data_IF_893822581944
#
_entry.id   IF_893822581944
#
_cell.length_a   1.000
_cell.length_b   1.000
_cell.length_c   1.000
_cell.angle_alpha   90.00
_cell.angle_beta   90.00
_cell.angle_gamma   90.00
#
_symmetry.space_group_name_H-M   'P 1'
#
loop_
_entity.id
_entity.type
_entity.pdbx_description
1 polymer ?
#
# COMPACT_ATOMS: atom_id res chain seq x y z
N UNK A 1 60.50 -18.74 56.54
CA UNK A 1 60.37 -19.54 57.76
C UNK A 1 58.84 -19.77 58.08
N UNK A 2 57.65 -20.16 57.67
CA UNK A 2 57.62 -21.51 58.23
C UNK A 2 57.39 -21.65 59.75
N UNK A 3 55.84 -21.68 59.97
CA UNK A 3 55.20 -22.83 60.50
C UNK A 3 54.18 -21.96 62.06
N UNK A 4 52.62 -21.86 61.49
CA UNK A 4 51.87 -22.08 62.33
C UNK A 4 50.44 -22.80 62.76
N UNK A 5 50.22 -23.67 63.62
CA UNK A 5 49.77 -25.18 63.67
C UNK A 5 48.38 -25.20 63.55
N UNK A 6 47.93 -26.05 63.06
CA UNK A 6 46.63 -26.80 63.51
C UNK A 6 45.48 -26.47 64.07
N UNK A 7 44.84 -27.07 63.45
CA UNK A 7 42.80 -27.20 64.04
C UNK A 7 42.12 -27.00 65.69
N UNK A 8 41.14 -26.54 65.76
CA UNK A 8 39.78 -27.40 66.16
C UNK A 8 39.03 -26.43 66.81
N UNK A 9 37.44 -27.24 66.38
CA UNK A 9 36.31 -26.95 67.26
C UNK A 9 35.48 -25.80 67.98
N UNK A 10 34.78 -25.82 67.28
CA UNK A 10 33.27 -24.66 68.42
C UNK A 10 32.18 -24.01 67.74
N UNK A 11 30.88 -25.11 67.45
CA UNK A 11 30.12 -24.39 67.29
C UNK A 11 29.42 -23.66 68.41
N UNK A 12 28.58 -22.48 68.17
CA UNK A 12 27.52 -22.28 69.00
C UNK A 12 27.13 -21.00 68.33
N UNK A 13 25.87 -20.97 68.36
CA UNK A 13 24.41 -20.15 67.52
C UNK A 13 24.25 -19.07 68.75
N UNK A 14 24.04 -17.95 68.65
CA UNK A 14 22.91 -17.04 69.13
C UNK A 14 23.61 -15.20 68.21
N UNK A 15 22.73 -14.48 67.23
CA UNK A 15 21.80 -14.83 67.22
C UNK A 15 20.98 -13.30 66.46
N UNK A 16 20.63 -13.51 64.91
CA UNK A 16 20.07 -12.00 64.02
C UNK A 16 19.11 -11.28 64.27
N UNK A 17 18.67 -10.30 64.85
CA UNK A 17 17.33 -9.55 64.58
C UNK A 17 16.69 -9.82 63.28
N UNK A 18 15.73 -10.05 63.50
CA UNK A 18 14.64 -10.09 61.80
C UNK A 18 14.22 -8.84 62.43
N UNK A 19 14.15 -7.87 61.41
CA UNK A 19 13.04 -6.41 61.72
C UNK A 19 12.52 -7.24 60.64
N UNK A 20 11.43 -7.51 60.82
CA UNK A 20 9.99 -7.94 60.27
C UNK A 20 9.23 -6.50 60.13
N UNK A 21 9.27 -5.99 58.83
CA UNK A 21 8.36 -5.50 57.93
C UNK A 21 6.99 -5.94 57.36
N UNK A 22 6.06 -5.71 58.30
CA UNK A 22 4.93 -5.69 57.63
C UNK A 22 4.10 -5.16 56.30
N UNK A 23 4.34 -5.69 54.89
CA UNK A 23 3.62 -5.65 54.26
C UNK A 23 2.28 -5.99 54.59
N UNK A 24 1.51 -4.96 53.92
CA UNK A 24 0.17 -4.57 53.90
C UNK A 24 0.22 -5.41 52.40
N UNK A 25 0.38 -6.59 51.69
CA UNK A 25 -0.66 -7.21 50.53
C UNK A 25 -1.90 -6.36 50.71
N UNK A 26 -2.21 -5.36 49.85
CA UNK A 26 -3.21 -5.59 49.27
C UNK A 26 -3.90 -6.32 48.22
N UNK A 27 -4.19 -7.69 48.01
CA UNK A 27 -5.15 -7.80 47.19
C UNK A 27 -6.08 -7.73 46.57
N UNK A 28 -5.68 -6.84 45.32
CA UNK A 28 -6.69 -6.85 43.86
C UNK A 28 -7.41 -7.89 43.85
N UNK A 29 -8.40 -8.40 43.52
CA UNK A 29 -9.02 -8.66 42.77
C UNK A 29 -8.57 -9.19 41.56
N UNK A 30 -8.18 -9.78 40.60
CA UNK A 30 -7.59 -10.48 39.75
C UNK A 30 -8.87 -10.21 39.28
N UNK A 31 -9.40 -9.40 38.01
CA UNK A 31 -10.76 -9.58 37.33
C UNK A 31 -10.19 -10.02 36.06
N UNK A 32 -10.63 -11.54 35.88
CA UNK A 32 -10.06 -12.43 34.74
C UNK A 32 -10.91 -11.31 33.39
N UNK A 33 -9.45 -10.31 32.99
CA UNK A 33 -9.83 -9.98 31.69
C UNK A 33 -10.26 -11.20 30.64
N UNK A 34 -11.55 -11.80 30.76
CA UNK A 34 -12.47 -12.27 29.55
C UNK A 34 -12.20 -11.58 28.00
N UNK A 35 -10.79 -11.61 27.62
CA UNK A 35 -10.69 -11.45 26.36
C UNK A 35 -11.35 -11.81 25.74
N UNK A 36 -12.32 -11.56 25.21
CA UNK A 36 -13.10 -11.63 24.02
C UNK A 36 -12.72 -12.62 22.74
N UNK A 37 -13.00 -13.56 22.62
CA UNK A 37 -11.75 -14.49 21.57
C UNK A 37 -11.97 -13.53 20.27
N UNK A 38 -11.19 -13.26 19.67
CA UNK A 38 -11.76 -12.58 18.03
C UNK A 38 -12.29 -13.44 17.53
N UNK A 39 -13.22 -12.23 17.06
CA UNK A 39 -14.71 -12.84 16.44
C UNK A 39 -13.97 -13.27 15.27
N UNK A 40 -14.57 -14.70 15.06
CA UNK A 40 -13.71 -14.81 13.69
C UNK A 40 -14.09 -14.01 12.10
N UNK A 41 -12.90 -13.89 11.77
CA UNK A 41 -13.42 -13.01 10.59
C UNK A 41 -14.46 -13.25 9.48
N UNK A 42 -15.39 -12.09 9.62
CA UNK A 42 -16.72 -12.23 9.41
C UNK A 42 -16.73 -12.60 7.64
N UNK A 43 -16.47 -13.27 7.05
CA UNK A 43 -15.77 -13.12 5.58
C UNK A 43 -16.65 -12.33 5.01
N UNK A 44 -16.70 -11.50 4.41
CA UNK A 44 -17.79 -10.99 3.46
C UNK A 44 -18.59 -11.89 2.97
N UNK A 45 -20.10 -12.14 3.03
CA UNK A 45 -20.14 -13.84 1.95
C UNK A 45 -20.43 -12.91 1.03
N UNK A 46 -19.46 -12.93 0.09
CA UNK A 46 -19.22 -13.10 -1.47
C UNK A 46 -19.50 -14.76 -1.52
N UNK A 47 -20.36 -15.56 -2.26
CA UNK A 47 -20.57 -16.75 -2.75
C UNK A 47 -19.39 -16.95 -3.64
N UNK A 48 -18.92 -17.97 -3.87
CA UNK A 48 -17.73 -18.06 -4.39
C UNK A 48 -18.05 -17.84 -5.77
N UNK A 49 -19.76 -17.80 -6.24
CA UNK A 49 -20.27 -17.93 -7.60
C UNK A 49 -20.38 -16.28 -8.12
N UNK A 50 -20.58 -15.13 -7.16
CA UNK A 50 -20.83 -14.11 -7.19
C UNK A 50 -19.09 -12.78 -8.26
N UNK A 51 -20.14 -12.42 -9.10
CA UNK A 51 -18.80 -11.27 -9.51
C UNK A 51 -18.67 -10.99 -8.53
N UNK A 52 -16.66 -10.12 -8.46
CA UNK A 52 -16.23 -9.79 -7.72
C UNK A 52 -17.08 -8.20 -7.72
N UNK A 53 -17.38 -7.41 -6.37
CA UNK A 53 -17.35 -5.98 -6.61
C UNK A 53 -16.61 -5.09 -7.41
N UNK A 54 -15.59 -5.14 -7.47
CA UNK A 54 -14.59 -4.81 -8.54
C UNK A 54 -14.63 -4.75 -9.86
N UNK A 55 -15.43 -6.10 -10.59
CA UNK A 55 -15.51 -6.20 -11.62
C UNK A 55 -16.85 -5.77 -11.82
N UNK A 56 -17.94 -5.78 -10.93
CA UNK A 56 -19.31 -6.03 -10.97
C UNK A 56 -19.06 -4.01 -11.47
N UNK A 57 -19.10 -3.36 -10.76
CA UNK A 57 -18.81 -1.75 -10.70
C UNK A 57 -18.17 -0.75 -10.92
N UNK A 58 -16.38 -1.44 -10.61
CA UNK A 58 -15.71 -0.61 -11.01
C UNK A 58 -14.57 -0.69 -12.62
N UNK A 59 -14.76 -2.55 -12.88
CA UNK A 59 -13.66 -2.35 -14.08
C UNK A 59 -14.41 -3.71 -14.87
N UNK A 60 -15.76 -3.88 -15.05
CA UNK A 60 -16.42 -4.55 -15.73
C UNK A 60 -16.63 -3.85 -17.05
N UNK A 61 -16.52 -2.90 -17.83
CA UNK A 61 -15.90 -2.88 -19.00
C UNK A 61 -15.21 -1.39 -19.02
N UNK A 62 -14.46 -0.64 -20.41
CA UNK A 62 -13.87 0.34 -20.43
C UNK A 62 -14.34 1.78 -20.07
N UNK A 63 -15.68 1.57 -19.79
CA UNK A 63 -16.97 2.49 -19.56
C UNK A 63 -17.40 2.80 -18.00
N UNK A 64 -16.91 1.57 -17.21
CA UNK A 64 -17.00 2.03 -15.67
C UNK A 64 -15.74 2.74 -15.03
N UNK A 65 -16.25 3.44 -13.72
CA UNK A 65 -15.70 4.77 -13.24
C UNK A 65 -14.64 4.47 -13.27
N UNK A 66 -13.70 2.79 -12.93
CA UNK A 66 -12.25 2.35 -12.26
C UNK A 66 -11.37 2.28 -13.55
N UNK A 67 -12.33 1.87 -14.72
CA UNK A 67 -11.75 1.83 -15.83
C UNK A 67 -11.08 3.33 -16.70
N UNK A 68 -11.99 4.01 -16.02
CA UNK A 68 -11.87 5.93 -16.53
C UNK A 68 -10.93 6.06 -15.66
N UNK A 69 -11.17 6.23 -14.17
CA UNK A 69 -10.27 6.40 -13.42
C UNK A 69 -8.46 6.13 -13.81
N UNK A 70 -8.29 4.92 -13.92
CA UNK A 70 -7.24 4.40 -14.62
C UNK A 70 -6.96 5.19 -15.80
N UNK A 71 -7.50 5.05 -17.08
CA UNK A 71 -7.02 6.25 -17.66
C UNK A 71 -6.96 7.46 -17.31
N UNK A 72 -7.80 8.03 -16.69
CA UNK A 72 -7.49 9.54 -16.63
C UNK A 72 -5.98 9.64 -15.56
N UNK A 73 -5.39 8.88 -14.72
CA UNK A 73 -4.37 8.95 -14.37
C UNK A 73 -3.27 8.41 -15.15
N UNK A 74 -3.45 7.95 -16.38
CA UNK A 74 -2.59 7.47 -16.90
C UNK A 74 -2.33 8.89 -18.37
N UNK A 75 -3.19 9.93 -18.47
CA UNK A 75 -3.74 11.14 -19.52
C UNK A 75 -4.40 10.04 -20.59
N UNK A 76 -4.44 9.42 -20.50
CA UNK A 76 -5.24 8.91 -22.08
C UNK A 76 -6.93 8.66 -22.17
N UNK A 77 -7.19 8.97 -20.97
CA UNK A 77 -8.60 9.78 -20.95
C UNK A 77 -9.12 10.98 -20.41
N UNK A 78 -10.55 11.75 -20.64
CA UNK A 78 -10.79 12.72 -19.67
C UNK A 78 -11.61 12.39 -18.68
N UNK A 79 -12.01 13.01 -17.39
CA UNK A 79 -12.68 12.99 -16.48
C UNK A 79 -14.36 12.00 -16.99
N UNK A 80 -14.35 12.15 -18.16
CA UNK A 80 -15.84 11.72 -18.80
C UNK A 80 -15.72 10.54 -19.78
N UNK A 81 -14.38 9.63 -20.11
CA UNK A 81 -14.33 8.75 -20.54
C UNK A 81 -13.81 9.05 -21.93
N UNK A 82 -13.68 10.46 -22.07
CA UNK A 82 -13.09 10.57 -24.01
C UNK A 82 -12.08 10.07 -24.11
N UNK A 83 -11.22 9.75 -24.88
CA UNK A 83 -9.58 9.44 -25.36
C UNK A 83 -9.70 11.26 -25.71
N UNK A 84 -7.66 11.71 -24.65
CA UNK A 84 -6.97 12.42 -24.98
C UNK A 84 -6.03 12.45 -26.58
N UNK A 85 -5.34 13.12 -27.28
CA UNK A 85 -4.12 13.12 -27.83
C UNK A 85 -3.32 11.96 -27.93
N UNK A 86 -2.62 11.95 -26.53
CA UNK A 86 -1.87 10.52 -26.60
C UNK A 86 -2.36 8.87 -26.44
N UNK A 87 -3.76 8.88 -26.68
CA UNK A 87 -4.71 7.47 -26.05
C UNK A 87 -4.34 6.73 -27.25
N UNK A 88 -3.72 7.48 -28.84
CA UNK A 88 -3.60 6.42 -29.86
C UNK A 88 -2.15 6.21 -30.05
N UNK A 89 -1.29 6.83 -29.04
CA UNK A 89 0.24 6.17 -28.80
C UNK A 89 1.20 7.18 -28.87
N UNK A 90 1.51 6.93 -27.58
CA UNK A 90 2.94 7.72 -27.50
C UNK A 90 4.17 7.51 -26.76
N UNK A 91 5.20 7.48 -27.18
CA UNK A 91 6.40 6.54 -26.95
C UNK A 91 7.12 7.32 -25.15
N UNK A 92 7.02 6.54 -24.21
CA UNK A 92 7.45 6.53 -22.87
C UNK A 92 9.01 6.64 -22.98
N UNK A 93 9.26 8.12 -22.00
CA UNK A 93 10.18 8.45 -22.15
C UNK A 93 11.12 7.85 -21.12
N UNK A 94 10.70 6.96 -19.86
CA UNK A 94 11.22 6.13 -19.20
C UNK A 94 12.12 4.72 -19.92
N UNK A 95 11.01 4.44 -20.63
CA UNK A 95 11.59 2.83 -21.09
C UNK A 95 11.44 3.08 -22.92
N UNK A 96 11.41 4.22 -23.51
CA UNK A 96 10.97 4.31 -25.12
C UNK A 96 9.62 2.82 -25.47
N UNK A 97 9.18 2.61 -24.86
CA UNK A 97 7.76 1.89 -25.34
C UNK A 97 6.89 2.32 -26.06
N UNK A 98 6.31 2.08 -26.81
CA UNK A 98 4.99 2.92 -27.50
C UNK A 98 3.64 2.16 -26.72
N UNK A 99 3.31 2.94 -26.10
CA UNK A 99 2.10 3.29 -25.25
C UNK A 99 0.72 3.40 -26.17
N UNK A 100 -0.21 2.64 -25.67
CA UNK A 100 -1.74 2.63 -26.63
C UNK A 100 -2.68 2.43 -25.53
N UNK A 101 -4.09 2.72 -26.02
CA UNK A 101 -4.90 2.91 -25.41
C UNK A 101 -5.39 3.23 -24.12
N UNK A 102 -6.24 2.75 -23.35
CA UNK A 102 -6.75 3.63 -22.25
C UNK A 102 -5.67 3.80 -21.12
N UNK A 103 -4.99 2.57 -20.89
CA UNK A 103 -4.57 2.06 -19.70
C UNK A 103 -2.91 2.54 -19.95
N UNK A 104 -2.48 3.02 -21.34
CA UNK A 104 -0.51 3.17 -22.08
C UNK A 104 -0.38 1.35 -22.23
N UNK A 105 -1.21 0.83 -22.97
CA UNK A 105 -0.45 -0.70 -22.81
C UNK A 105 0.75 -0.97 -23.80
N UNK A 106 1.68 -1.60 -23.41
CA UNK A 106 3.37 -1.42 -23.76
C UNK A 106 3.30 -3.10 -23.47
N UNK A 107 3.13 -4.02 -23.40
CA UNK A 107 3.29 -5.30 -23.33
C UNK A 107 3.04 -6.14 -24.46
N UNK A 108 2.97 -5.45 -25.39
CA UNK A 108 2.65 -6.20 -27.12
C UNK A 108 3.31 -4.92 -27.99
N UNK A 109 3.58 -5.82 -28.99
CA UNK A 109 4.26 -4.94 -30.09
C UNK A 109 3.09 -5.41 -31.14
N UNK A 110 3.00 -4.17 -31.68
CA UNK A 110 2.47 -4.84 -33.14
C UNK A 110 1.29 -4.50 -33.33
N UNK A 111 0.28 -4.10 -31.87
CA UNK A 111 -1.21 -4.29 -31.54
C UNK A 111 -1.96 -3.25 -32.14
N UNK A 112 -2.81 -3.44 -32.54
CA UNK A 112 -4.25 -2.08 -32.57
C UNK A 112 -4.58 -1.34 -31.01
N UNK A 113 -4.65 -0.37 -30.96
CA UNK A 113 -5.16 0.36 -30.27
C UNK A 113 -6.76 -0.41 -29.52
N UNK A 114 -8.03 -1.18 -30.01
CA UNK A 114 -8.44 -1.56 -30.00
C UNK A 114 -8.10 -2.92 -29.10
N UNK A 115 -7.03 -3.97 -29.53
CA UNK A 115 -6.33 -4.96 -28.85
C UNK A 115 -5.94 -4.23 -27.55
N UNK A 116 -5.19 -2.81 -27.62
CA UNK A 116 -4.66 -2.89 -26.51
C UNK A 116 -5.54 -2.23 -25.27
N UNK A 117 -6.75 -1.90 -25.36
CA UNK A 117 -7.72 -1.77 -24.79
C UNK A 117 -8.34 -2.63 -24.24
N UNK A 118 -8.66 -3.51 -25.17
CA UNK A 118 -8.91 -5.36 -24.39
C UNK A 118 -8.15 -6.30 -23.66
N UNK A 119 -6.87 -5.85 -23.99
CA UNK A 119 -5.36 -6.74 -23.29
C UNK A 119 -5.41 -5.75 -21.66
N UNK A 120 -5.54 -4.37 -22.00
CA UNK A 120 -5.68 -3.35 -20.68
C UNK A 120 -7.07 -3.67 -19.89
N UNK A 121 -7.98 -3.89 -20.66
CA UNK A 121 -8.92 -4.35 -19.31
C UNK A 121 -9.42 -5.62 -18.81
N UNK A 122 -8.35 -6.73 -19.50
CA UNK A 122 -8.39 -8.22 -18.89
C UNK A 122 -7.51 -7.94 -17.97
N UNK A 123 -6.80 -7.38 -17.70
CA UNK A 123 -5.46 -7.00 -16.76
C UNK A 123 -6.07 -6.37 -15.99
N UNK A 124 -6.96 -5.01 -15.49
CA UNK A 124 -7.55 -4.26 -14.74
C UNK A 124 -8.17 -5.10 -14.43
N UNK A 125 -9.36 -6.14 -14.89
CA UNK A 125 -10.17 -6.95 -13.99
C UNK A 125 -9.28 -7.92 -13.16
N UNK A 126 -8.20 -8.78 -13.44
CA UNK A 126 -7.50 -9.33 -12.88
C UNK A 126 -6.57 -8.80 -11.79
N UNK A 127 -6.18 -7.66 -11.84
CA UNK A 127 -5.98 -7.09 -10.66
C UNK A 127 -6.73 -6.66 -9.60
N UNK A 128 -7.83 -6.13 -10.69
CA UNK A 128 -8.32 -5.58 -9.39
C UNK A 128 -9.50 -6.38 -8.54
N UNK A 129 -9.81 -7.82 -8.88
CA UNK A 129 -9.85 -8.63 -8.20
C UNK A 129 -8.95 -9.60 -7.03
N UNK A 130 -7.76 -9.20 -7.59
CA UNK A 130 -6.71 -9.84 -6.80
C UNK A 130 -6.32 -8.69 -5.73
N UNK A 131 -6.61 -7.25 -5.70
CA UNK A 131 -6.88 -6.48 -4.49
C UNK A 131 -7.75 -6.51 -3.93
N UNK A 132 -8.96 -6.68 -4.55
CA UNK A 132 -10.28 -7.08 -3.77
C UNK A 132 -10.30 -8.48 -2.65
N UNK A 133 -10.04 -9.27 -3.51
CA UNK A 133 -9.80 -10.50 -2.52
C UNK A 133 -8.45 -10.04 -1.15
N UNK A 134 -7.60 -9.17 -1.63
CA UNK A 134 -6.34 -9.18 -0.50
C UNK A 134 -6.52 -8.20 0.84
N UNK A 135 -7.64 -7.29 -0.08
CA UNK A 135 -8.21 -6.56 1.20
C UNK A 135 -9.31 -6.94 2.16
N UNK A 136 -9.89 -8.13 1.51
CA UNK A 136 -10.93 -9.05 2.42
C UNK A 136 -10.33 -9.63 3.27
N UNK A 137 -9.01 -10.48 3.14
CA UNK A 137 -8.25 -11.64 4.12
C UNK A 137 -7.46 -10.33 4.87
N UNK A 138 -7.70 -9.19 4.93
CA UNK A 138 -6.73 -7.86 5.77
C UNK A 138 -8.16 -7.33 6.74
N UNK A 139 -9.69 -7.60 6.62
CA UNK A 139 -10.52 -7.21 7.02
C UNK A 139 -10.86 -6.36 6.26
N UNK A 140 -10.51 -5.53 5.61
CA UNK A 140 -10.92 -4.25 4.67
C UNK A 140 -12.10 -4.80 3.89
N UNK A 141 -13.83 -4.21 4.47
CA UNK A 141 -14.91 -4.16 3.36
C UNK A 141 -15.18 -4.02 1.91
N UNK A 142 -14.75 -4.45 0.85
CA UNK A 142 -14.63 -3.68 -0.74
C UNK A 142 -15.97 -2.72 -0.84
N UNK A 143 -17.21 -2.48 0.27
CA UNK A 143 -18.04 -2.13 -0.20
C UNK A 143 -17.65 -0.27 0.27
N UNK A 144 -16.96 -0.22 1.30
CA UNK A 144 -16.89 0.95 2.15
C UNK A 144 -14.99 1.17 1.26
N UNK A 145 -14.27 0.39 0.48
CA UNK A 145 -13.09 0.36 0.19
C UNK A 145 -12.49 1.23 -1.59
N UNK A 146 -14.07 0.86 -2.47
CA UNK A 146 -13.98 1.42 -3.54
C UNK A 146 -12.95 2.05 -4.34
N UNK A 147 -12.59 3.27 -3.76
CA UNK A 147 -11.67 3.98 -4.34
C UNK A 147 -10.46 3.61 -3.90
N UNK A 148 -9.99 3.02 -3.01
CA UNK A 148 -8.96 1.93 -2.70
C UNK A 148 -8.64 0.58 -3.55
N UNK A 149 -9.33 0.08 -3.99
CA UNK A 149 -9.88 -0.98 -4.62
C UNK A 149 -8.73 -0.14 -6.36
N UNK A 150 -9.82 0.49 -6.75
CA UNK A 150 -9.10 1.55 -8.05
C UNK A 150 -8.02 1.59 -7.73
N UNK A 151 -7.28 2.45 -6.49
CA UNK A 151 -5.90 2.91 -6.52
C UNK A 151 -5.18 1.79 -6.79
N UNK A 152 -5.13 0.85 -5.74
CA UNK A 152 -4.45 -0.79 -6.01
C UNK A 152 -4.25 -1.19 -7.23
N UNK A 153 -5.32 -1.30 -8.33
CA UNK A 153 -5.47 -1.36 -9.93
C UNK A 153 -4.35 -0.65 -10.60
N UNK A 154 -4.83 0.36 -10.33
CA UNK A 154 -3.76 1.42 -11.06
C UNK A 154 -2.13 1.32 -10.35
N UNK A 155 -1.92 0.96 -9.48
CA UNK A 155 -0.40 1.08 -8.76
C UNK A 155 -0.30 -0.32 -9.52
N UNK A 156 -0.99 -1.04 -10.10
CA UNK A 156 -0.54 -2.83 -10.74
C UNK A 156 -0.57 -2.20 -12.27
N UNK A 157 -0.78 -1.56 -12.52
CA UNK A 157 -0.96 -0.84 -14.43
C UNK A 157 0.23 -0.35 -14.32
N UNK A 158 0.67 0.55 -13.22
CA UNK A 158 2.14 1.66 -13.12
C UNK A 158 3.38 0.19 -12.73
N UNK A 159 3.25 -0.23 -11.79
CA UNK A 159 4.35 -1.22 -11.23
C UNK A 159 3.92 -2.64 -10.84
N UNK A 160 4.08 -3.76 -11.61
CA UNK A 160 3.74 -5.35 -11.13
C UNK A 160 4.62 -5.30 -9.96
N UNK A 161 5.30 -4.56 -9.39
CA UNK A 161 5.77 -5.03 -8.07
C UNK A 161 5.75 -3.99 -7.25
N UNK A 162 4.84 -2.98 -7.06
CA UNK A 162 4.30 -2.48 -6.13
C UNK A 162 2.59 -2.53 -5.57
N UNK A 163 1.86 -2.75 -6.84
CA UNK A 163 0.48 -3.08 -6.99
C UNK A 163 -0.21 -4.06 -6.35
N UNK A 164 0.99 -5.31 -5.77
CA UNK A 164 0.57 -6.50 -5.22
C UNK A 164 0.69 -6.22 -3.28
N UNK A 165 1.57 -5.08 -3.34
CA UNK A 165 1.97 -4.84 -2.35
C UNK A 165 0.71 -3.25 -1.26
N UNK A 166 0.20 -2.68 -1.87
CA UNK A 166 -1.06 -1.47 -1.62
C UNK A 166 -1.78 -2.14 -0.95
N UNK A 167 -2.68 -3.30 -1.09
CA UNK A 167 -3.64 -3.94 0.08
C UNK A 167 -3.09 -3.81 1.61
N UNK A 168 -1.97 -4.65 1.57
CA UNK A 168 -1.40 -4.60 2.91
C UNK A 168 -0.59 -3.21 3.33
N UNK A 169 -0.01 -2.28 2.55
CA UNK A 169 0.36 -0.81 3.05
C UNK A 169 -0.71 0.39 3.55
N UNK A 170 -1.92 0.17 2.71
CA UNK A 170 -3.04 0.68 2.62
C UNK A 170 -3.82 0.57 3.96
N UNK A 171 -3.60 -0.94 4.76
CA UNK A 171 -4.42 -1.34 5.77
C UNK A 171 -3.01 -0.91 6.74
N UNK A 172 -2.01 -0.73 6.44
CA UNK A 172 -0.69 -0.09 7.56
C UNK A 172 -0.80 1.32 7.41
N UNK A 173 -1.28 2.17 6.47
CA UNK A 173 -1.65 3.42 6.57
C UNK A 173 -2.94 3.87 7.45
N UNK A 174 -3.82 2.68 7.83
CA UNK A 174 -5.20 3.00 8.25
C UNK A 174 -5.18 2.61 9.81
N UNK A 175 -4.37 1.83 10.03
CA UNK A 175 -3.57 1.29 11.44
C UNK A 175 -2.91 2.51 12.15
N UNK A 176 -2.27 3.29 11.55
CA UNK A 176 -1.76 4.81 11.78
C UNK A 176 -2.40 5.85 11.97
N UNK A 177 -3.59 5.64 11.57
CA UNK A 177 -4.81 6.79 11.78
C UNK A 177 -4.44 7.33 10.57
N UNK A 178 -4.16 7.43 9.43
CA UNK A 178 -4.30 7.58 8.54
C UNK A 178 -5.49 7.77 7.99
N UNK A 179 -5.65 8.69 6.71
CA UNK A 179 -7.33 8.70 6.99
C UNK A 179 -7.29 9.21 5.24
N UNK A 180 -8.68 9.42 4.48
CA UNK A 180 -8.61 10.04 3.33
C UNK A 180 -7.63 9.77 2.36
N UNK A 181 -7.39 10.91 1.21
CA UNK A 181 -5.97 11.17 0.26
C UNK A 181 -4.71 10.76 1.34
N UNK A 182 -4.54 11.15 2.19
CA UNK A 182 -2.71 11.05 2.93
C UNK A 182 -2.45 9.59 3.30
N UNK A 183 -3.60 8.75 3.80
CA UNK A 183 -3.97 7.05 3.60
C UNK A 183 -3.76 6.74 2.16
N UNK A 184 -3.89 6.93 1.16
CA UNK A 184 -3.76 6.63 0.02
C UNK A 184 -2.27 6.99 -0.52
N UNK A 185 -2.00 7.98 -0.69
CA UNK A 185 -0.21 8.62 -1.10
C UNK A 185 0.41 7.74 -0.42
N UNK A 186 0.33 8.20 1.10
CA UNK A 186 0.85 7.05 1.71
C UNK A 186 1.27 5.57 1.47
N UNK A 187 0.32 4.96 1.11
CA UNK A 187 0.35 3.69 0.92
C UNK A 187 0.94 3.05 -0.54
N UNK A 188 0.65 4.37 -1.26
CA UNK A 188 1.04 3.84 -2.74
C UNK A 188 2.39 3.78 -2.52
N UNK A 189 3.11 5.35 -2.24
CA UNK A 189 4.36 5.29 -1.61
C UNK A 189 5.22 4.17 -0.98
N UNK A 190 4.74 3.20 0.22
CA UNK A 190 4.67 2.19 1.26
C UNK A 190 4.83 1.01 -0.13
N UNK A 191 3.99 0.64 -0.71
CA UNK A 191 3.63 -0.25 -1.59
C UNK A 191 4.97 -0.19 -1.94
N UNK A 192 5.99 0.23 -2.80
CA UNK A 192 7.48 0.02 -3.56
C UNK A 192 8.36 -0.37 -2.84
N UNK A 193 8.30 -0.44 -1.78
CA UNK A 193 9.41 -1.15 -0.89
C UNK A 193 9.59 -2.66 -1.19
N UNK A 194 10.89 -2.81 -1.24
CA UNK A 194 11.08 -4.28 -1.46
C UNK A 194 11.77 -5.05 -0.22
N UNK A 195 12.19 -5.91 -0.33
CA UNK A 195 11.96 -7.09 0.84
C UNK A 195 13.34 -6.87 1.93
N UNK A 196 13.95 -5.66 1.33
CA UNK A 196 14.93 -4.81 2.30
C UNK A 196 14.56 -3.86 2.91
N UNK A 197 13.09 -3.69 2.85
CA UNK A 197 12.80 -2.21 2.98
C UNK A 197 12.90 -0.87 2.62
N UNK A 198 13.69 -1.00 1.38
CA UNK A 198 14.11 0.02 0.59
C UNK A 198 13.15 0.48 -0.35
N UNK A 199 12.97 1.69 -0.73
CA UNK A 199 11.99 1.97 -2.00
C UNK A 199 12.61 1.85 -3.54
N UNK A 200 12.19 1.34 -4.28
CA UNK A 200 12.39 0.57 -5.48
C UNK A 200 11.29 0.99 -6.24
N UNK A 201 11.81 2.19 -7.14
CA UNK A 201 11.15 2.47 -7.96
C UNK A 201 11.81 3.59 -9.09
N UNK A 202 13.18 2.70 -9.55
CA UNK A 202 13.94 3.37 -10.13
C UNK A 202 13.43 3.76 -11.51
N UNK A 203 12.83 3.91 -12.36
CA UNK A 203 12.25 4.19 -13.31
C UNK A 203 11.79 5.89 -13.14
N UNK A 204 10.93 6.06 -11.91
CA UNK A 204 10.50 7.31 -11.13
C UNK A 204 11.97 7.93 -11.01
N UNK A 205 12.75 7.80 -9.96
CA UNK A 205 13.68 8.24 -9.99
C UNK A 205 14.20 8.87 -10.81
N UNK A 206 14.62 8.21 -12.21
CA UNK A 206 15.45 8.72 -13.48
C UNK A 206 14.49 10.14 -13.53
N UNK A 207 13.35 9.72 -13.88
CA UNK A 207 12.07 11.14 -14.08
C UNK A 207 12.64 12.12 -13.54
N UNK A 208 12.80 12.00 -12.06
CA UNK A 208 12.73 12.56 -11.07
C UNK A 208 14.28 13.47 -10.94
N UNK A 209 14.86 13.14 -11.55
CA UNK A 209 16.45 13.75 -11.93
C UNK A 209 16.67 14.53 -12.95
N UNK A 210 15.63 14.33 -14.03
CA UNK A 210 15.71 14.68 -15.54
C UNK A 210 14.73 16.30 -15.54
N UNK A 211 13.61 15.69 -15.13
CA UNK A 211 12.40 16.57 -15.29
C UNK A 211 12.61 17.97 -14.38
N UNK A 212 12.78 19.17 -14.85
CA UNK A 212 12.43 20.16 -14.19
C UNK A 212 11.41 20.51 -12.80
N UNK A 213 10.06 20.16 -12.79
CA UNK A 213 8.97 20.06 -12.36
C UNK A 213 9.74 18.97 -10.79
N UNK A 214 10.19 17.63 -11.32
CA UNK A 214 10.80 16.95 -9.53
C UNK A 214 11.77 17.52 -9.22
N UNK A 215 12.74 17.90 -10.13
CA UNK A 215 13.48 18.74 -9.44
C UNK A 215 13.62 20.33 -8.59
N UNK A 216 12.83 20.88 -8.98
CA UNK A 216 12.39 22.39 -8.07
C UNK A 216 11.37 21.44 -6.75
N UNK A 217 10.62 20.99 -7.06
CA UNK A 217 9.42 20.13 -5.83
C UNK A 217 10.80 19.57 -4.50
N UNK A 218 11.73 18.89 -5.16
CA UNK A 218 12.83 18.17 -4.36
C UNK A 218 13.79 19.15 -3.71
N UNK A 219 13.90 19.90 -4.29
CA UNK A 219 15.22 20.95 -3.98
C UNK A 219 15.44 20.95 -2.36
N UNK A 220 16.73 20.69 -2.00
CA UNK A 220 17.03 21.26 -0.89
C UNK A 220 17.46 19.27 0.07
N UNK A 221 16.66 18.69 -0.51
CA UNK A 221 16.80 16.58 -0.45
C UNK A 221 18.19 16.64 -1.34
N UNK A 222 19.23 15.97 -0.87
CA UNK A 222 20.18 15.25 -1.13
C UNK A 222 19.59 13.69 -2.05
N UNK A 223 19.90 14.03 -3.20
CA UNK A 223 19.70 13.28 -4.23
C UNK A 223 19.99 11.74 -3.75
N UNK A 224 18.52 10.49 -3.98
CA UNK A 224 18.60 9.45 -3.77
C UNK A 224 18.75 8.83 -2.46
N UNK A 225 18.85 9.87 -1.44
CA UNK A 225 18.39 9.70 0.31
C UNK A 225 17.01 9.09 0.13
N UNK A 226 17.01 8.42 1.05
CA UNK A 226 15.49 7.95 1.51
C UNK A 226 14.62 9.07 1.47
N UNK A 227 14.80 9.97 2.47
CA UNK A 227 13.58 10.98 1.52
C UNK A 227 13.50 12.09 0.67
N UNK A 228 15.02 11.58 -0.12
CA UNK A 228 14.43 12.66 -1.44
C UNK A 228 13.50 10.82 -2.73
N UNK A 229 14.01 9.63 -2.04
CA UNK A 229 13.11 8.54 -2.95
C UNK A 229 11.46 8.68 -2.80
N UNK A 230 11.23 8.73 -1.10
CA UNK A 230 9.97 9.14 -0.77
C UNK A 230 8.71 10.09 -1.15
N UNK A 231 10.03 11.34 -1.44
CA UNK A 231 9.01 12.83 -1.90
C UNK A 231 9.31 12.47 -3.52
N UNK A 232 9.69 12.00 -4.02
CA UNK A 232 9.58 11.66 -5.76
C UNK A 232 8.79 10.65 -5.88
N UNK A 233 8.71 9.43 -5.11
CA UNK A 233 7.45 8.91 -5.43
C UNK A 233 5.86 9.50 -4.83
N UNK A 234 5.89 9.97 -3.98
CA UNK A 234 5.11 10.73 -3.35
C UNK A 234 4.09 11.80 -4.61
N UNK A 235 4.98 12.80 -5.39
CA UNK A 235 4.64 13.49 -5.91
C UNK A 235 3.86 13.11 -7.26
N UNK A 236 4.09 11.76 -8.02
CA UNK A 236 3.90 11.26 -9.22
C UNK A 236 2.35 10.34 -8.23
N UNK A 237 2.53 9.53 -7.09
CA UNK A 237 1.61 9.30 -6.40
C UNK A 237 0.14 10.21 -6.15
N UNK A 238 0.36 10.99 -5.73
CA UNK A 238 -0.25 12.55 -5.55
C UNK A 238 -1.28 12.79 -6.38
N UNK A 239 -0.46 12.98 -7.67
CA UNK A 239 -0.68 13.16 -9.11
C UNK A 239 -2.24 12.44 -9.10
N UNK A 240 -1.64 10.73 -9.55
CA UNK A 240 -2.67 9.89 -9.35
C UNK A 240 -3.73 9.38 -8.74
N UNK A 241 -3.82 9.53 -7.27
CA UNK A 241 -4.36 9.85 -6.65
C UNK A 241 -5.23 10.85 -6.33
N UNK A 242 -5.13 12.33 -7.17
CA UNK A 242 -5.96 13.54 -7.54
C UNK A 242 -6.54 13.34 -8.81
N UNK A 243 -6.20 12.67 -9.58
CA UNK A 243 -7.14 12.10 -10.95
C UNK A 243 -7.97 11.43 -10.51
N UNK A 244 -8.22 10.47 -9.86
CA UNK A 244 -8.85 9.50 -9.47
C UNK A 244 -9.58 9.80 -8.56
N UNK A 245 -9.75 10.79 -7.65
CA UNK A 245 -10.57 11.28 -6.88
C UNK A 245 -11.34 12.32 -8.18
N UNK A 246 -10.95 12.78 -8.90
CA UNK A 246 -11.57 14.06 -9.92
C UNK A 246 -12.75 13.41 -10.62
N UNK A 247 -12.32 12.03 -11.37
CA UNK A 247 -13.24 11.11 -11.34
C UNK A 247 -14.25 10.39 -10.71
N UNK A 248 -13.92 10.15 -9.93
CA UNK A 248 -15.38 9.59 -8.56
C UNK A 248 -16.38 10.95 -8.44
N UNK A 249 -15.77 11.97 -8.10
CA UNK A 249 -16.47 13.46 -8.33
C UNK A 249 -17.09 13.79 -9.19
N UNK A 250 -17.12 13.76 -10.53
CA UNK A 250 -17.40 13.98 -11.79
C UNK A 250 -18.85 12.93 -11.94
N UNK A 251 -18.83 11.38 -11.63
CA UNK A 251 -20.14 10.66 -11.24
C UNK A 251 -21.49 11.02 -10.48
N UNK A 252 -20.97 12.23 -9.69
CA UNK A 252 -22.07 12.16 -8.53
C UNK A 252 -22.94 13.14 -8.80
#
# INVERSE_FOLDING_TARGET
MKSWYALSFGVIWKGVLLCTSTLLFAIAPEIPIVLKPPQPPVYSTQHLTDIPLSVRELFGSKKHVGAIAVGVAEGNLTPTGKPTTIYLGHTDPGNFATNKGFCSWNKSQNISVQEADILCLKALQWQSVATENRMIDLGLKPENHKRAIILGTDLWNQSNSAGPNFPLAYKAAKDKGLEGQDAYIWARVEAFRNKQKELDASGLFGICKREPYYKEELKGLVVDSEEWRWNCIKLDQGRRVKEIRNVLKSVR
#
